data_IF_269040324305
#
_entry.id   IF_269040324305
#
_cell.length_a   1.000
_cell.length_b   1.000
_cell.length_c   1.000
_cell.angle_alpha   90.00
_cell.angle_beta   90.00
_cell.angle_gamma   90.00
#
_symmetry.space_group_name_H-M   'P 1'
#
loop_
_entity.id
_entity.type
_entity.pdbx_description
1 polymer ?
#
# COMPACT_ATOMS: atom_id res chain seq x y z
N UNK A 1 21.94 -1.48 -12.75
CA UNK A 1 21.84 -2.29 -11.77
C UNK A 1 24.12 -2.45 -12.05
N UNK A 2 24.20 -2.07 -10.80
CA UNK A 2 25.90 -1.52 -10.50
C UNK A 2 26.25 -2.92 -9.92
N UNK A 3 27.40 -4.08 -10.39
CA UNK A 3 27.55 -5.24 -10.04
C UNK A 3 28.44 -4.95 -8.38
N UNK A 4 28.14 -5.69 -7.66
CA UNK A 4 28.90 -6.06 -6.19
C UNK A 4 27.97 -4.94 -5.66
N UNK A 5 26.59 -4.31 -5.59
CA UNK A 5 25.82 -3.78 -4.69
C UNK A 5 24.67 -4.74 -4.27
N UNK A 6 25.08 -4.78 -2.53
CA UNK A 6 24.12 -5.57 -2.23
C UNK A 6 22.91 -4.50 -2.34
N UNK A 7 21.68 -5.70 -2.28
CA UNK A 7 20.26 -4.99 -2.45
C UNK A 7 20.00 -5.03 -0.95
N UNK A 8 19.38 -4.36 -0.55
CA UNK A 8 18.97 -4.22 1.36
C UNK A 8 17.56 -5.07 1.70
N UNK A 9 17.76 -5.70 2.56
CA UNK A 9 16.90 -7.32 2.67
C UNK A 9 15.73 -6.79 2.15
N UNK A 10 15.15 -7.77 1.43
CA UNK A 10 13.65 -7.46 0.64
C UNK A 10 12.42 -7.49 2.71
N UNK A 11 11.71 -6.72 2.42
CA UNK A 11 10.60 -7.08 3.63
C UNK A 11 9.08 -7.01 3.28
N UNK A 12 8.78 -7.64 4.17
CA UNK A 12 7.23 -7.66 3.67
C UNK A 12 6.65 -6.91 4.15
N UNK A 13 5.43 -6.23 3.89
CA UNK A 13 4.84 -5.07 4.35
C UNK A 13 3.51 -6.08 4.87
N UNK A 14 3.85 -5.94 6.52
CA UNK A 14 2.65 -6.74 7.25
C UNK A 14 1.72 -5.43 7.26
N UNK A 15 0.72 -5.62 7.10
CA UNK A 15 -0.59 -4.70 7.07
C UNK A 15 -1.31 -5.36 8.57
N UNK A 16 -1.29 -4.55 9.74
CA UNK A 16 -2.41 -4.82 10.77
C UNK A 16 -3.28 -3.90 11.23
N UNK A 17 -3.75 -3.00 10.61
CA UNK A 17 -4.45 -1.93 10.36
C UNK A 17 -5.96 -2.22 9.97
N UNK A 18 -7.02 -2.14 9.93
CA UNK A 18 -8.12 -1.88 9.93
C UNK A 18 -9.04 -0.82 8.62
N UNK A 19 -9.20 -1.61 7.00
CA UNK A 19 -9.44 -0.88 6.37
C UNK A 19 -10.67 0.40 6.51
N UNK A 20 -10.80 1.82 6.07
CA UNK A 20 -11.57 2.76 6.42
C UNK A 20 -11.50 2.90 7.91
N UNK A 21 -10.25 2.93 8.69
CA UNK A 21 -10.31 3.26 9.76
C UNK A 21 -8.77 4.08 9.81
N UNK A 22 -8.09 2.92 9.77
CA UNK A 22 -6.53 3.17 9.86
C UNK A 22 -5.98 3.28 8.68
N UNK A 23 -4.24 4.15 8.53
CA UNK A 23 -4.15 4.26 7.30
C UNK A 23 -3.77 3.41 6.45
N UNK A 24 -3.82 2.70 6.86
CA UNK A 24 -3.43 0.61 6.26
C UNK A 24 -4.33 -0.12 6.87
N UNK A 25 -5.06 -0.93 5.84
CA UNK A 25 -6.06 -1.84 6.23
C UNK A 25 -5.99 -3.13 4.75
N UNK A 26 -6.34 -3.92 4.86
CA UNK A 26 -6.94 -5.43 4.62
C UNK A 26 -8.34 -5.01 4.37
N UNK A 27 -8.99 -5.09 3.07
CA UNK A 27 -10.58 -4.83 2.62
C UNK A 27 -10.74 -6.52 2.52
N UNK A 28 -12.28 -7.28 3.05
CA UNK A 28 -12.47 -8.78 2.22
C UNK A 28 -12.21 -9.15 1.40
N UNK A 29 -12.34 -8.34 0.26
CA UNK A 29 -11.56 -8.61 -1.43
C UNK A 29 -9.99 -8.95 -1.21
N UNK A 30 -9.21 -8.89 0.14
CA UNK A 30 -7.74 -8.84 -0.14
C UNK A 30 -7.18 -7.38 -0.77
N UNK A 31 -7.84 -6.69 -1.12
CA UNK A 31 -7.21 -5.11 -1.74
C UNK A 31 -6.56 -4.32 -0.48
N UNK A 32 -5.29 -4.23 -0.56
CA UNK A 32 -5.09 -3.19 0.08
C UNK A 32 -5.86 -1.85 0.01
N UNK A 33 -6.00 -0.92 1.60
CA UNK A 33 -7.04 0.37 1.74
C UNK A 33 -6.17 0.41 2.18
N UNK A 34 -5.93 2.19 1.39
CA UNK A 34 -5.14 3.48 2.27
C UNK A 34 -5.46 4.18 2.27
N UNK A 35 -4.91 5.36 3.42
CA UNK A 35 -6.18 6.89 3.49
C UNK A 35 -5.48 8.03 1.98
N UNK A 36 -5.62 8.72 2.09
CA UNK A 36 -5.77 9.82 0.82
C UNK A 36 -3.71 10.29 1.05
N UNK A 37 -3.78 10.47 2.45
CA UNK A 37 -2.24 10.90 2.75
C UNK A 37 -0.98 9.89 2.05
N UNK A 38 -1.29 8.22 2.40
CA UNK A 38 -0.58 7.43 2.17
C UNK A 38 -0.27 7.53 0.59
N UNK A 39 -1.38 7.15 -0.01
CA UNK A 39 -1.66 7.88 -1.53
C UNK A 39 -0.86 8.92 -1.98
N UNK A 40 -1.10 9.93 -1.67
CA UNK A 40 -0.02 10.86 -1.71
C UNK A 40 0.91 11.16 -1.63
N UNK A 41 2.06 10.20 -0.73
CA UNK A 41 2.77 10.00 -0.32
C UNK A 41 3.40 9.07 -1.30
N UNK A 42 3.02 7.71 -1.62
CA UNK A 42 3.12 6.82 -2.71
C UNK A 42 3.12 7.61 -4.19
N UNK A 43 2.49 8.28 -4.87
CA UNK A 43 2.60 9.12 -6.16
C UNK A 43 3.76 10.31 -6.10
N UNK A 44 4.00 10.90 -4.82
CA UNK A 44 5.14 11.52 -5.01
C UNK A 44 6.64 11.00 -4.85
N UNK A 45 6.66 9.60 -4.67
CA UNK A 45 7.77 8.17 -5.03
C UNK A 45 7.79 7.93 -5.79
N UNK A 46 6.46 8.31 -7.06
CA UNK A 46 6.74 7.88 -8.10
C UNK A 46 6.63 6.27 -8.71
N UNK A 47 5.42 5.75 -7.21
CA UNK A 47 5.25 4.37 -7.54
C UNK A 47 3.97 4.53 -8.45
N UNK A 48 3.94 3.77 -9.82
CA UNK A 48 2.84 4.67 -10.89
C UNK A 48 1.93 3.02 -11.20
N UNK A 49 2.33 1.93 -10.41
CA UNK A 49 2.33 0.48 -11.46
C UNK A 49 1.10 -0.15 -10.12
N UNK A 50 0.03 0.90 -9.63
CA UNK A 50 -0.89 -0.13 -9.14
C UNK A 50 -2.74 0.30 -9.84
N UNK A 51 -3.30 -0.43 -9.93
CA UNK A 51 -4.71 0.34 -10.25
C UNK A 51 -5.63 0.64 -8.62
N UNK A 52 -5.81 2.12 -8.56
CA UNK A 52 -6.29 2.72 -7.64
C UNK A 52 -7.99 3.22 -8.05
N UNK A 53 -8.61 2.58 -6.42
CA UNK A 53 -9.91 3.16 -6.94
C UNK A 53 -10.60 3.44 -5.65
N UNK A 54 -11.72 4.62 -5.66
CA UNK A 54 -12.04 4.59 -4.39
C UNK A 54 -12.56 3.31 -3.37
N UNK A 55 -12.69 3.42 -1.95
CA UNK A 55 -13.06 2.34 -1.20
C UNK A 55 -14.44 2.81 -0.77
N UNK A 56 -15.24 1.98 -1.05
CA UNK A 56 -16.76 2.07 -0.69
C UNK A 56 -16.97 1.61 0.65
N UNK A 57 -16.09 0.92 1.31
CA UNK A 57 -16.44 0.79 2.99
C UNK A 57 -17.19 -0.05 3.42
N UNK A 58 -16.98 -1.65 2.42
CA UNK A 58 -18.18 -1.91 2.88
C UNK A 58 -17.28 -2.90 3.35
N UNK A 59 -16.97 -3.47 4.64
CA UNK A 59 -16.40 -4.73 5.03
C UNK A 59 -17.04 -6.16 4.29
N UNK A 60 -17.22 -6.78 3.67
CA UNK A 60 -17.77 -7.85 3.26
C UNK A 60 -16.93 -8.69 4.85
#
# INVERSE_FOLDING_TARGET
DQPGQELPPFVWLKVNGKAGRDDFGIAANHRLVISKRILDLLESLGIPFAVVEPYDGKQQ
#
